data_IF_434845309922
#
_entry.id   IF_434845309922
#
_cell.length_a   1.000
_cell.length_b   1.000
_cell.length_c   1.000
_cell.angle_alpha   90.00
_cell.angle_beta   90.00
_cell.angle_gamma   90.00
#
_symmetry.space_group_name_H-M   'P 1'
#
loop_
_entity.id
_entity.type
_entity.pdbx_description
1 polymer ?
#
# COMPACT_ATOMS: atom_id res chain seq x y z
N UNK A 1 -22.44 43.50 41.27
CA UNK A 1 -23.12 41.62 41.06
C UNK A 1 -23.07 41.60 40.03
N UNK A 2 -22.66 42.14 38.40
CA UNK A 2 -22.50 42.09 37.16
C UNK A 2 -21.22 41.28 36.23
N UNK A 3 -20.32 41.81 37.48
CA UNK A 3 -18.74 41.22 36.70
C UNK A 3 -18.41 39.68 36.83
N UNK A 4 -19.30 38.96 37.79
CA UNK A 4 -19.12 37.73 38.16
C UNK A 4 -20.17 36.68 37.25
N UNK A 5 -20.96 37.43 36.33
CA UNK A 5 -21.62 36.82 35.36
C UNK A 5 -21.24 36.92 33.57
N UNK A 6 -20.57 38.04 33.63
CA UNK A 6 -19.35 38.29 32.38
C UNK A 6 -18.66 37.31 32.62
N UNK A 7 -17.81 37.43 33.44
CA UNK A 7 -16.51 36.34 33.70
C UNK A 7 -17.24 34.00 33.70
N UNK A 8 -18.44 34.31 34.19
CA UNK A 8 -18.95 33.15 34.12
C UNK A 8 -19.40 32.91 32.70
N UNK A 9 -19.95 33.43 32.09
CA UNK A 9 -20.63 33.43 30.78
C UNK A 9 -19.11 33.32 29.61
N UNK A 10 -17.71 34.14 30.00
CA UNK A 10 -16.89 33.86 29.13
C UNK A 10 -15.52 32.50 29.60
N UNK A 11 -15.97 31.89 30.54
CA UNK A 11 -15.16 30.85 30.93
C UNK A 11 -16.15 29.70 30.09
N UNK A 12 -17.99 29.50 30.30
CA UNK A 12 -18.13 28.89 29.56
C UNK A 12 -18.43 28.46 28.42
N UNK A 13 -17.68 29.93 27.88
CA UNK A 13 -17.81 30.20 25.73
C UNK A 13 -16.45 29.24 25.57
N UNK A 14 -15.31 29.70 26.42
CA UNK A 14 -14.31 28.99 26.22
C UNK A 14 -13.60 27.86 26.69
N UNK A 15 -14.77 26.99 27.74
CA UNK A 15 -14.90 25.88 27.64
C UNK A 15 -15.96 25.02 26.35
N UNK A 16 -16.93 25.65 25.85
CA UNK A 16 -17.68 25.19 24.63
C UNK A 16 -16.70 25.58 23.17
N UNK A 17 -15.47 26.26 22.97
CA UNK A 17 -14.76 26.33 22.46
C UNK A 17 -13.56 25.37 22.25
N UNK A 18 -13.47 24.83 23.70
CA UNK A 18 -12.13 23.56 23.70
C UNK A 18 -13.20 22.44 23.27
N UNK A 19 -14.52 22.16 23.74
CA UNK A 19 -14.69 20.83 23.66
C UNK A 19 -15.44 20.92 22.17
N UNK A 20 -15.56 22.13 21.20
CA UNK A 20 -15.88 21.90 19.75
C UNK A 20 -14.47 21.37 19.03
N UNK A 21 -13.24 22.00 19.46
CA UNK A 21 -11.95 21.60 18.75
C UNK A 21 -11.31 20.07 18.93
N UNK A 22 -12.12 19.14 19.38
CA UNK A 22 -12.07 17.73 18.85
C UNK A 22 -12.74 17.38 18.40
N UNK A 23 -14.55 17.77 17.64
CA UNK A 23 -15.34 17.22 17.20
C UNK A 23 -15.03 17.29 15.50
N UNK A 24 -14.13 18.49 15.49
CA UNK A 24 -14.07 18.38 13.48
C UNK A 24 -13.47 17.77 12.94
N UNK A 25 -12.51 16.74 13.30
CA UNK A 25 -11.92 15.80 13.09
C UNK A 25 -12.33 14.62 12.15
N UNK A 26 -14.02 14.58 12.61
CA UNK A 26 -14.87 13.17 11.82
C UNK A 26 -15.62 13.48 11.12
N UNK A 27 -15.98 15.12 10.87
CA UNK A 27 -16.78 15.73 9.61
C UNK A 27 -16.75 15.77 8.06
N UNK A 28 -16.10 14.81 7.74
CA UNK A 28 -16.17 14.39 6.04
C UNK A 28 -15.62 13.04 6.12
N UNK A 29 -16.41 11.94 6.15
CA UNK A 29 -16.11 10.60 5.86
C UNK A 29 -14.80 10.09 4.76
N UNK A 30 -13.81 10.76 5.05
CA UNK A 30 -13.24 10.10 4.22
C UNK A 30 -12.69 8.60 3.80
N UNK A 31 -13.60 8.23 2.67
CA UNK A 31 -12.94 6.83 2.07
C UNK A 31 -11.53 6.82 1.85
N UNK A 32 -10.92 5.96 2.78
CA UNK A 32 -9.33 5.52 2.82
C UNK A 32 -9.42 4.26 2.27
N UNK A 33 -9.00 4.23 1.08
CA UNK A 33 -8.38 3.52 0.22
C UNK A 33 -7.13 2.88 0.20
N UNK A 34 -6.66 1.13 0.29
CA UNK A 34 -5.51 0.77 0.71
C UNK A 34 -4.88 0.71 -1.46
N UNK A 35 -3.72 0.55 -1.16
CA UNK A 35 -2.99 0.44 -2.33
C UNK A 35 -1.86 -0.60 -1.77
N UNK A 36 -1.62 -2.26 -2.42
CA UNK A 36 -0.23 -2.67 -2.33
C UNK A 36 0.77 -2.53 -3.06
N UNK A 37 1.57 -2.33 -3.18
CA UNK A 37 3.41 -2.21 -3.91
C UNK A 37 4.20 -3.64 -3.53
N UNK A 38 4.63 -4.09 -3.81
CA UNK A 38 5.76 -5.02 -4.16
C UNK A 38 6.73 -4.28 -4.96
N UNK A 39 7.44 -4.07 -4.16
CA UNK A 39 8.84 -3.58 -5.02
C UNK A 39 10.14 -4.61 -4.54
N UNK A 40 11.08 -3.98 -5.15
CA UNK A 40 12.17 -4.67 -4.46
C UNK A 40 13.79 -3.66 -4.53
N UNK A 41 14.53 -4.09 -3.58
CA UNK A 41 16.00 -3.05 -2.93
C UNK A 41 17.17 -3.87 -3.75
N UNK A 42 17.44 -4.73 -4.42
CA UNK A 42 17.83 -5.44 -4.94
C UNK A 42 19.57 -4.15 -5.49
N UNK A 43 20.60 -4.67 -5.07
CA UNK A 43 21.84 -3.65 -5.63
C UNK A 43 21.78 -3.55 -6.82
N UNK A 44 22.17 -2.52 -7.56
CA UNK A 44 22.43 -1.97 -8.84
C UNK A 44 22.65 -3.13 -9.95
N UNK A 45 24.02 -4.16 -8.91
CA UNK A 45 24.62 -4.85 -9.89
C UNK A 45 23.93 -6.38 -10.00
N UNK A 46 23.44 -6.33 -8.77
CA UNK A 46 22.68 -7.73 -8.82
C UNK A 46 21.80 -8.26 -9.97
N UNK A 47 21.92 -9.38 -10.32
CA UNK A 47 21.05 -9.92 -11.44
C UNK A 47 20.23 -10.88 -11.09
N UNK A 48 19.61 -10.30 -10.35
CA UNK A 48 18.34 -11.34 -9.71
C UNK A 48 16.77 -10.36 -9.56
N UNK A 49 16.01 -11.03 -10.05
CA UNK A 49 14.46 -10.67 -9.78
C UNK A 49 13.94 -11.73 -8.60
N UNK A 50 12.50 -10.50 -8.15
CA UNK A 50 12.03 -11.46 -7.09
C UNK A 50 10.57 -12.15 -7.78
N UNK A 51 10.68 -12.98 -7.59
CA UNK A 51 8.97 -13.43 -8.17
C UNK A 51 8.34 -13.91 -6.71
N UNK A 52 6.86 -14.07 -7.48
CA UNK A 52 5.76 -14.11 -5.96
C UNK A 52 4.67 -15.16 -6.83
N UNK A 53 4.70 -16.33 -5.99
CA UNK A 53 3.35 -17.16 -6.30
C UNK A 53 2.14 -16.45 -6.31
N UNK A 54 1.30 -16.17 -7.71
CA UNK A 54 0.01 -15.15 -7.42
C UNK A 54 -0.99 -16.55 -7.14
N UNK A 55 -1.06 -16.11 -5.69
CA UNK A 55 -2.29 -17.16 -5.40
C UNK A 55 -4.21 -16.77 -5.87
N UNK A 56 -4.82 -16.77 -5.12
CA UNK A 56 -6.24 -16.40 -5.52
C UNK A 56 -6.28 -14.95 -5.41
N UNK A 57 -5.84 -14.93 -4.29
CA UNK A 57 -6.18 -13.61 -3.34
C UNK A 57 -4.92 -12.08 -4.16
N UNK A 58 -4.15 -12.72 -4.97
CA UNK A 58 -3.03 -11.87 -5.41
C UNK A 58 -3.51 -11.52 -6.89
N UNK A 59 -4.17 -12.70 -7.43
CA UNK A 59 -5.16 -12.38 -8.79
C UNK A 59 -6.14 -11.16 -8.81
N UNK A 60 -6.63 -11.78 -7.41
CA UNK A 60 -7.73 -10.53 -7.09
C UNK A 60 -7.12 -8.61 -7.50
N UNK A 61 -6.14 -8.85 -6.04
CA UNK A 61 -5.42 -7.55 -5.71
C UNK A 61 -4.17 -6.83 -6.63
N UNK A 62 -3.97 -7.82 -7.90
CA UNK A 62 -2.96 -7.27 -9.00
C UNK A 62 -3.89 -7.09 -9.95
N UNK A 63 -4.77 -7.96 -10.38
CA UNK A 63 -5.72 -8.14 -11.84
C UNK A 63 -4.57 -8.99 -12.87
N UNK A 64 -3.51 -9.86 -12.04
CA UNK A 64 -2.89 -10.37 -13.20
C UNK A 64 -3.15 -11.68 -13.32
N UNK A 65 -3.26 -12.42 -14.68
CA UNK A 65 -4.06 -13.95 -14.58
C UNK A 65 -2.48 -14.49 -15.23
N UNK A 66 -1.55 -14.48 -14.30
CA UNK A 66 -0.24 -15.65 -14.19
C UNK A 66 -0.05 -16.13 -13.01
N UNK A 67 0.95 -17.44 -13.13
CA UNK A 67 1.00 -18.17 -11.79
C UNK A 67 1.85 -17.33 -11.06
N UNK A 68 2.88 -16.35 -11.72
CA UNK A 68 3.76 -15.98 -10.58
C UNK A 68 3.84 -14.32 -10.84
N UNK A 69 3.97 -13.56 -10.37
CA UNK A 69 4.17 -12.45 -10.65
C UNK A 69 5.19 -11.72 -10.23
N UNK A 70 5.92 -10.60 -10.47
CA UNK A 70 7.15 -9.82 -10.77
C UNK A 70 7.19 -8.89 -9.47
N UNK A 71 8.14 -8.90 -8.47
CA UNK A 71 7.94 -7.16 -7.77
C UNK A 71 8.07 -5.95 -9.40
N UNK A 72 7.94 -4.67 -8.97
CA UNK A 72 7.57 -3.74 -9.46
C UNK A 72 6.28 -3.43 -9.87
N UNK A 73 5.06 -3.72 -9.24
CA UNK A 73 4.13 -4.00 -9.60
C UNK A 73 3.19 -3.51 -8.28
N UNK A 74 2.42 -2.29 -8.66
CA UNK A 74 1.48 -1.75 -7.61
C UNK A 74 -0.09 -2.57 -8.04
N UNK A 75 -0.97 -2.73 -6.91
CA UNK A 75 -2.30 -2.64 -7.03
C UNK A 75 -3.34 -1.49 -7.53
N UNK A 76 -4.57 -1.69 -7.86
CA UNK A 76 -5.49 -0.82 -7.93
C UNK A 76 -5.61 -0.12 -6.43
N UNK A 77 -6.26 0.69 -6.12
CA UNK A 77 -7.57 1.00 -5.22
C UNK A 77 -7.86 0.03 -4.67
N UNK A 78 -7.98 -0.48 -3.57
CA UNK A 78 -8.83 -1.90 -2.88
C UNK A 78 -9.30 -1.29 -1.71
N UNK A 79 -10.77 -1.27 -1.61
CA UNK A 79 -12.08 -1.09 -1.17
C UNK A 79 -11.11 -1.85 0.60
N UNK A 80 -11.06 -1.25 1.87
CA UNK A 80 -11.09 -1.21 3.19
C UNK A 80 -11.86 -2.79 3.54
N UNK A 81 -13.04 -2.86 3.36
CA UNK A 81 -14.13 -3.86 3.69
C UNK A 81 -12.99 -5.03 2.64
N UNK A 82 -13.18 -5.06 1.57
CA UNK A 82 -12.76 -6.23 0.62
C UNK A 82 -11.31 -6.63 1.26
N UNK A 83 -10.95 -6.02 2.12
CA UNK A 83 -9.23 -6.20 2.27
C UNK A 83 -9.36 -7.88 3.18
N UNK A 84 -8.70 -8.94 2.76
CA UNK A 84 -8.17 -10.15 3.35
C UNK A 84 -7.44 -9.70 4.92
N UNK A 85 -8.07 -10.55 5.95
CA UNK A 85 -7.40 -11.04 7.42
C UNK A 85 -5.92 -10.66 7.24
N UNK A 86 -5.42 -11.84 6.48
CA UNK A 86 -4.29 -12.31 6.54
C UNK A 86 -3.96 -12.13 4.56
N UNK A 87 -3.02 -12.11 4.05
CA UNK A 87 -2.32 -11.96 3.50
C UNK A 87 -0.98 -13.10 3.04
N UNK A 88 -0.46 -14.20 2.61
CA UNK A 88 0.40 -14.89 2.75
C UNK A 88 0.61 -14.92 1.44
N UNK A 89 2.45 -13.99 1.29
CA UNK A 89 3.43 -14.32 0.17
C UNK A 89 4.33 -14.90 0.02
N UNK A 90 4.12 -15.99 -1.04
CA UNK A 90 5.12 -16.49 -0.98
C UNK A 90 6.33 -16.10 -2.39
N UNK A 91 7.29 -16.12 -2.28
CA UNK A 91 8.21 -15.53 -2.98
C UNK A 91 9.60 -16.04 -2.79
N UNK A 92 10.63 -15.69 -4.05
CA UNK A 92 11.74 -16.24 -4.27
C UNK A 92 12.35 -15.30 -4.93
N UNK A 93 13.60 -15.25 -4.58
CA UNK A 93 14.58 -14.64 -5.20
C UNK A 93 15.35 -15.70 -6.54
N UNK A 94 15.16 -15.52 -7.76
CA UNK A 94 15.83 -15.87 -8.75
C UNK A 94 17.26 -15.32 -9.72
N UNK A 95 17.95 -15.68 -9.93
CA UNK A 95 19.24 -15.28 -10.48
C UNK A 95 19.12 -15.00 -12.19
N UNK A 96 18.36 -13.87 -12.59
CA UNK A 96 18.14 -14.02 -13.93
C UNK A 96 18.57 -12.76 -14.30
N UNK A 97 19.28 -12.36 -15.53
CA UNK A 97 19.56 -11.12 -15.97
C UNK A 97 18.10 -9.99 -16.29
N UNK A 98 18.28 -9.10 -15.71
CA UNK A 98 16.85 -7.79 -15.73
C UNK A 98 16.71 -7.68 -17.07
N UNK A 99 18.20 -7.50 -17.96
CA UNK A 99 17.94 -7.35 -19.54
C UNK A 99 17.23 -8.59 -20.04
N UNK A 100 17.35 -9.82 -20.14
CA UNK A 100 16.56 -10.48 -20.71
C UNK A 100 15.36 -10.97 -20.08
N UNK A 101 15.42 -10.68 -19.44
CA UNK A 101 13.20 -10.36 -18.40
C UNK A 101 12.59 -9.57 -19.04
N UNK A 102 13.42 -8.18 -19.08
CA UNK A 102 12.70 -7.15 -19.19
C UNK A 102 13.04 -6.44 -20.80
N UNK A 103 13.14 -7.54 -21.40
CA UNK A 103 13.30 -7.53 -23.18
C UNK A 103 12.45 -7.14 -23.61
N UNK A 104 12.27 -5.71 -24.23
CA UNK A 104 11.40 -5.10 -25.01
C UNK A 104 10.84 -6.12 -26.28
N UNK A 105 11.83 -6.47 -26.78
CA UNK A 105 11.67 -7.59 -27.78
C UNK A 105 11.17 -9.46 -27.84
N UNK A 106 10.53 -9.58 -26.72
CA UNK A 106 10.04 -10.41 -25.98
C UNK A 106 8.41 -10.19 -25.81
N UNK A 107 7.65 -11.08 -26.42
CA UNK A 107 6.07 -11.06 -25.82
C UNK A 107 6.17 -11.42 -24.47
N UNK A 108 4.90 -10.44 -24.08
CA UNK A 108 4.49 -11.10 -22.30
C UNK A 108 4.21 -12.51 -22.13
N UNK A 109 3.56 -13.45 -23.60
CA UNK A 109 3.84 -14.54 -22.97
C UNK A 109 4.93 -15.35 -22.86
N UNK A 110 5.66 -15.06 -23.78
CA UNK A 110 7.43 -15.39 -23.44
C UNK A 110 8.40 -15.18 -21.97
N UNK A 111 7.76 -14.16 -21.64
CA UNK A 111 8.44 -13.58 -20.11
C UNK A 111 7.31 -14.55 -19.30
N UNK A 112 6.11 -14.91 -19.46
CA UNK A 112 5.60 -15.37 -18.51
C UNK A 112 5.87 -17.43 -18.48
N UNK A 113 6.48 -17.58 -19.82
CA UNK A 113 6.98 -18.80 -19.74
C UNK A 113 8.71 -18.97 -19.36
N UNK A 114 9.36 -18.23 -19.18
CA UNK A 114 10.11 -17.72 -18.68
C UNK A 114 10.39 -17.60 -17.36
N UNK A 115 9.45 -17.12 -16.82
CA UNK A 115 9.40 -17.24 -15.18
C UNK A 115 8.74 -17.88 -14.81
N UNK A 116 8.12 -18.69 -15.57
CA UNK A 116 7.49 -19.96 -15.07
C UNK A 116 8.38 -21.27 -15.09
N UNK A 117 9.48 -21.30 -15.84
CA UNK A 117 9.99 -22.06 -16.14
C UNK A 117 11.41 -22.03 -14.65
N UNK A 118 11.93 -20.46 -14.68
CA UNK A 118 12.17 -20.64 -13.18
C UNK A 118 12.06 -20.90 -12.15
N UNK A 119 10.69 -20.39 -11.81
CA UNK A 119 10.13 -20.86 -10.66
C UNK A 119 10.09 -22.46 -10.65
N UNK A 120 9.87 -23.02 -11.45
CA UNK A 120 9.39 -24.53 -11.18
C UNK A 120 10.96 -25.08 -11.17
N UNK A 121 12.24 -24.71 -11.63
CA UNK A 121 13.58 -24.86 -11.12
C UNK A 121 14.09 -24.97 -9.74
N UNK A 122 13.31 -24.46 -9.05
CA UNK A 122 13.92 -23.44 -7.84
C UNK A 122 13.53 -24.70 -6.87
N UNK A 123 14.73 -24.77 -5.83
CA UNK A 123 14.26 -25.91 -4.88
C UNK A 123 13.08 -25.57 -3.80
N UNK A 124 12.34 -26.31 -2.59
CA UNK A 124 11.53 -25.73 -2.08
C UNK A 124 12.40 -25.04 -0.81
N UNK A 125 13.56 -24.73 -0.53
CA UNK A 125 14.02 -23.96 0.38
C UNK A 125 14.32 -22.48 0.05
N UNK A 126 14.29 -22.54 -1.47
CA UNK A 126 14.64 -20.93 -2.33
C UNK A 126 13.46 -20.27 -1.95
N UNK A 127 12.25 -20.88 -1.66
CA UNK A 127 11.02 -20.42 -1.77
C UNK A 127 10.52 -19.53 -0.11
N UNK A 128 10.34 -18.46 0.25
CA UNK A 128 10.00 -17.91 1.65
C UNK A 128 8.49 -17.59 1.84
N UNK A 129 8.00 -18.01 2.31
CA UNK A 129 6.82 -17.05 2.75
C UNK A 129 6.58 -15.70 3.83
N UNK A 130 6.07 -14.56 3.60
CA UNK A 130 5.56 -13.87 4.59
C UNK A 130 4.02 -13.36 4.65
N UNK A 131 3.85 -13.26 5.81
CA UNK A 131 2.55 -12.78 5.89
C UNK A 131 2.31 -11.58 6.50
N UNK A 132 1.44 -10.45 5.65
CA UNK A 132 1.18 -9.22 5.93
C UNK A 132 -0.30 -9.50 7.04
N UNK A 133 -0.84 -8.07 7.49
CA UNK A 133 -2.19 -7.82 7.80
C UNK A 133 -2.60 -6.12 7.34
N UNK A 134 -3.49 -6.67 6.33
CA UNK A 134 -3.92 -5.23 5.23
C UNK A 134 -4.43 -4.46 5.90
N UNK A 135 -5.29 -4.79 6.90
CA UNK A 135 -6.29 -3.90 7.83
C UNK A 135 -5.53 -3.59 8.60
N UNK A 136 -4.87 -4.14 9.79
CA UNK A 136 -3.67 -3.27 10.59
C UNK A 136 -2.38 -2.75 9.89
N UNK A 137 -2.71 -2.46 8.63
CA UNK A 137 -1.45 -1.88 8.22
C UNK A 137 -2.23 -0.17 7.43
N UNK A 138 -3.67 -1.12 6.57
CA UNK A 138 -4.35 0.04 6.97
C UNK A 138 -4.95 0.98 8.46
N UNK A 139 -5.05 0.56 9.03
CA UNK A 139 -5.26 0.90 10.52
C UNK A 139 -4.17 1.63 10.90
N UNK A 140 -3.18 1.42 10.70
CA UNK A 140 -1.51 2.06 10.96
C UNK A 140 -1.41 3.59 10.12
N UNK A 141 -1.38 2.85 8.80
CA UNK A 141 -1.41 4.31 8.20
C UNK A 141 -2.72 5.38 7.82
N UNK A 142 -3.63 5.35 8.75
CA UNK A 142 -4.87 6.35 8.96
C UNK A 142 -4.40 7.00 10.10
N UNK A 143 -3.34 6.04 11.15
CA UNK A 143 -3.18 6.86 12.02
C UNK A 143 -1.86 8.33 11.79
N UNK A 144 -1.29 7.85 10.63
CA UNK A 144 -0.43 8.34 10.00
C UNK A 144 -0.89 9.96 9.67
N UNK A 145 -0.15 11.04 9.68
CA UNK A 145 -0.89 12.60 9.48
C UNK A 145 -0.79 11.92 7.52
N UNK A 146 -1.94 13.11 6.80
CA UNK A 146 -1.74 12.74 5.25
C UNK A 146 -0.79 13.70 4.93
N UNK A 147 0.16 13.28 3.93
CA UNK A 147 1.23 13.98 3.43
C UNK A 147 0.51 15.53 2.39
N UNK A 148 0.62 16.48 2.94
CA UNK A 148 0.08 17.47 1.73
C UNK A 148 -0.52 18.37 2.20
N UNK A 149 -0.96 19.17 1.68
CA UNK A 149 -1.98 20.75 1.69
C UNK A 149 -3.30 20.29 2.44
N UNK A 150 -3.54 21.85 2.84
CA UNK A 150 -4.61 21.50 3.83
C UNK A 150 -6.29 20.81 3.80
N UNK A 151 -6.46 19.84 4.77
CA UNK A 151 -7.39 19.02 4.53
C UNK A 151 -8.92 19.83 3.65
N UNK A 152 -9.35 21.33 3.35
CA UNK A 152 -10.66 21.87 2.81
C UNK A 152 -10.33 21.28 1.06
N UNK A 153 -9.68 20.51 0.45
CA UNK A 153 -9.67 20.23 -0.54
C UNK A 153 -9.54 18.82 -0.71
N UNK A 154 -9.56 18.05 0.37
CA UNK A 154 -9.62 16.47 -0.07
C UNK A 154 -11.03 15.74 0.60
N UNK A 155 -11.41 14.79 -0.72
CA UNK A 155 -12.68 13.88 -0.13
C UNK A 155 -12.51 12.65 0.10
N UNK A 156 -10.97 11.98 -0.20
CA UNK A 156 -10.95 10.79 -0.05
C UNK A 156 -8.87 10.48 0.53
N UNK A 157 -8.78 9.98 1.04
CA UNK A 157 -7.36 9.26 1.24
C UNK A 157 -6.81 8.38 0.80
N UNK A 158 -5.66 7.81 0.67
CA UNK A 158 -5.01 6.83 0.02
C UNK A 158 -3.80 6.44 1.14
N UNK A 159 -3.95 4.92 1.59
CA UNK A 159 -2.99 4.41 2.43
C UNK A 159 -1.98 4.01 1.24
N UNK A 160 -1.04 3.77 0.82
CA UNK A 160 0.19 3.03 0.19
C UNK A 160 0.74 2.07 0.69
N UNK A 161 0.75 1.01 0.70
CA UNK A 161 1.94 0.28 1.59
C UNK A 161 2.92 -0.62 0.62
N UNK A 162 3.62 -0.39 0.52
CA UNK A 162 5.06 -0.63 0.16
C UNK A 162 5.84 -1.71 0.45
N UNK A 163 5.58 -2.86 -0.01
CA UNK A 163 6.84 -3.86 0.56
C UNK A 163 8.16 -4.11 -0.46
N UNK A 164 9.13 -4.00 0.21
CA UNK A 164 10.82 -4.49 -0.50
C UNK A 164 11.02 -5.42 0.24
N UNK A 165 12.27 -6.48 -0.99
CA UNK A 165 12.73 -7.32 -0.95
C UNK A 165 14.27 -6.86 -1.01
N UNK A 166 15.01 -7.61 -0.19
CA UNK A 166 16.32 -7.24 -0.10
C UNK A 166 16.96 -8.46 -1.36
N UNK A 167 18.58 -8.00 -1.46
CA UNK A 167 18.90 -9.10 -2.06
C UNK A 167 19.30 -10.57 -1.13
N UNK A 168 19.48 -10.50 0.30
CA UNK A 168 18.90 -11.81 0.89
C UNK A 168 17.48 -11.73 1.23
N UNK A 169 16.86 -11.94 0.68
CA UNK A 169 15.22 -12.21 0.81
C UNK A 169 14.30 -11.57 2.38
N UNK A 170 15.16 -10.58 3.10
CA UNK A 170 14.62 -9.93 3.55
C UNK A 170 13.23 -8.70 3.04
N UNK A 171 11.99 -8.63 4.36
CA UNK A 171 11.31 -7.94 3.25
C UNK A 171 11.22 -6.65 4.60
N UNK A 172 11.43 -4.87 3.93
CA UNK A 172 10.92 -3.91 4.83
C UNK A 172 9.80 -3.66 4.50
N UNK A 173 8.81 -2.64 4.69
CA UNK A 173 8.09 -2.21 4.78
C UNK A 173 7.98 -0.96 4.71
N UNK A 174 7.05 -0.12 3.73
CA UNK A 174 6.67 1.55 4.09
C UNK A 174 5.42 1.85 4.09
N UNK A 175 4.82 2.63 4.64
CA UNK A 175 3.58 3.20 4.81
C UNK A 175 3.02 4.72 4.43
N UNK A 176 2.28 4.96 3.36
CA UNK A 176 2.74 6.50 3.12
C UNK A 176 0.90 7.00 3.11
N UNK A 177 0.42 7.87 3.92
CA UNK A 177 -0.60 8.24 3.67
C UNK A 177 -0.82 9.49 3.25
N UNK A 178 -1.91 9.70 1.84
CA UNK A 178 -1.72 10.81 0.85
C UNK A 178 -3.39 11.22 0.80
N UNK A 179 -3.64 12.30 0.15
CA UNK A 179 -4.79 12.72 -0.26
C UNK A 179 -4.87 12.18 -1.27
N UNK A 180 -5.82 12.05 -2.16
CA UNK A 180 -6.50 11.56 -3.13
C UNK A 180 -6.84 13.16 -3.85
N UNK A 181 -6.18 13.17 -4.83
CA UNK A 181 -6.95 14.56 -5.79
C UNK A 181 -7.91 14.08 -6.30
N UNK A 182 -9.25 14.99 -6.19
CA UNK A 182 -10.28 14.43 -7.39
C UNK A 182 -10.02 15.48 -8.50
N UNK A 183 -9.65 14.77 -9.97
CA UNK A 183 -9.78 15.78 -10.88
C UNK A 183 -11.35 16.84 -10.78
N UNK A 184 -10.83 17.78 -11.73
CA UNK A 184 -12.03 18.88 -10.97
C UNK A 184 -13.71 18.31 -11.64
N UNK A 185 -14.52 18.41 -10.44
CA UNK A 185 -15.82 17.65 -10.81
C UNK A 185 -16.43 18.25 -12.00
N UNK A 186 -16.16 19.12 -12.57
CA UNK A 186 -16.29 20.47 -12.98
C UNK A 186 -15.49 20.59 -14.83
N UNK A 187 -14.26 19.72 -15.04
CA UNK A 187 -14.27 19.56 -16.65
C UNK A 187 -14.77 18.76 -17.33
#
# INVERSE_FOLDING_TARGET
MTYNLILKNLIALLALLSVCGCVIAEMFGTKTEMTLGLGSNLPENYQGVVIFENTPELKRIFKQNTKYITWGIRSDSINANSLPKELNLKYATININPDIYYNSLITEAEQDRLRNNYAQSLPLSAWRTYTIYPKQLLEQGRAMPAKGMPASHWHKTRVTISLYIDGNGNISQEIEHEPVKVGNPYA
#
